data_IF_141977198035
#
_entry.id   IF_141977198035
#
_cell.length_a   1.000
_cell.length_b   1.000
_cell.length_c   1.000
_cell.angle_alpha   90.00
_cell.angle_beta   90.00
_cell.angle_gamma   90.00
#
_symmetry.space_group_name_H-M   'P 1'
#
loop_
_entity.id
_entity.type
_entity.pdbx_description
1 polymer ?
#
# COMPACT_ATOMS: atom_id res chain seq x y z
N UNK A 1 32.57 32.00 15.22
CA UNK A 1 32.10 30.97 14.24
C UNK A 1 32.49 29.76 14.92
N UNK A 2 31.33 29.35 15.66
CA UNK A 2 31.03 27.78 16.68
C UNK A 2 30.66 26.87 15.60
N UNK A 3 31.22 26.61 14.71
CA UNK A 3 31.08 25.00 13.79
C UNK A 3 30.23 24.11 15.07
N UNK A 4 28.93 24.02 15.23
CA UNK A 4 28.19 22.43 15.46
C UNK A 4 28.69 21.50 15.27
N UNK A 5 29.40 20.80 15.25
CA UNK A 5 29.62 19.68 14.75
C UNK A 5 28.45 18.66 15.46
N UNK A 6 27.84 18.01 14.12
CA UNK A 6 26.69 17.09 14.41
C UNK A 6 27.73 16.12 14.94
N UNK A 7 26.44 15.27 16.07
CA UNK A 7 26.82 14.29 16.68
C UNK A 7 27.48 13.31 15.75
N UNK A 8 28.26 12.62 15.58
CA UNK A 8 28.98 11.37 14.43
C UNK A 8 27.92 10.24 14.75
N UNK A 9 27.14 10.04 13.53
CA UNK A 9 26.29 8.77 13.89
C UNK A 9 26.84 7.64 14.64
N UNK A 10 26.29 7.18 15.44
CA UNK A 10 26.56 5.68 15.95
C UNK A 10 26.84 4.58 14.33
N UNK A 11 28.43 4.08 14.76
CA UNK A 11 28.73 3.11 13.62
C UNK A 11 27.62 2.08 13.79
N UNK A 12 27.67 1.75 12.67
CA UNK A 12 26.29 0.68 11.99
C UNK A 12 26.87 -0.52 12.45
N UNK A 13 26.48 -1.59 12.92
CA UNK A 13 26.91 -2.84 12.85
C UNK A 13 27.32 -3.84 11.62
N UNK A 14 27.88 -4.54 11.94
CA UNK A 14 28.44 -5.17 10.36
C UNK A 14 27.51 -6.21 9.72
N UNK A 15 26.38 -6.68 10.82
CA UNK A 15 25.47 -7.47 10.19
C UNK A 15 24.11 -7.02 11.13
N UNK A 16 22.82 -6.42 9.83
CA UNK A 16 22.16 -5.32 10.60
C UNK A 16 20.99 -6.85 10.39
N UNK A 17 20.78 -7.43 9.75
CA UNK A 17 19.91 -9.35 10.22
C UNK A 17 19.81 -9.52 11.63
N UNK A 18 20.73 -9.64 11.96
CA UNK A 18 21.06 -9.76 13.52
C UNK A 18 21.01 -8.93 14.27
N UNK A 19 21.02 -7.90 14.16
CA UNK A 19 21.00 -6.58 14.98
C UNK A 19 19.39 -6.07 14.94
N UNK A 20 19.13 -6.04 13.76
CA UNK A 20 17.41 -5.49 13.60
C UNK A 20 16.67 -7.27 14.64
N UNK A 21 17.41 -8.18 14.40
CA UNK A 21 16.48 -9.66 15.41
C UNK A 21 16.74 -9.28 16.99
N UNK A 22 17.88 -8.80 17.19
CA UNK A 22 18.23 -8.92 18.52
C UNK A 22 17.24 -7.55 19.23
N UNK A 23 17.10 -6.11 18.26
CA UNK A 23 16.43 -4.96 18.68
C UNK A 23 14.48 -5.55 18.69
N UNK A 24 14.29 -6.44 17.82
CA UNK A 24 12.82 -6.94 17.98
C UNK A 24 12.58 -7.39 19.28
N UNK A 25 13.30 -8.65 19.64
CA UNK A 25 13.10 -9.06 20.82
C UNK A 25 13.00 -7.54 22.38
N UNK A 26 14.46 -7.11 22.18
CA UNK A 26 14.70 -5.94 22.73
C UNK A 26 13.34 -5.38 23.46
N UNK A 27 12.85 -4.34 21.79
CA UNK A 27 11.35 -3.89 22.07
C UNK A 27 9.92 -4.42 22.62
N UNK A 28 10.22 -5.62 22.68
CA UNK A 28 9.44 -6.54 22.17
C UNK A 28 8.48 -5.91 20.93
N UNK A 29 8.97 -5.75 19.33
CA UNK A 29 8.48 -5.07 18.50
C UNK A 29 8.51 -6.08 17.33
N UNK A 30 7.10 -5.36 16.44
CA UNK A 30 7.00 -6.13 15.39
C UNK A 30 7.24 -5.72 14.14
N UNK A 31 8.04 -6.04 13.16
CA UNK A 31 8.30 -5.19 11.90
C UNK A 31 7.24 -5.43 10.55
N UNK A 32 6.19 -4.98 10.61
CA UNK A 32 5.21 -4.84 9.19
C UNK A 32 5.99 -4.55 8.03
N UNK A 33 5.86 -5.15 7.05
CA UNK A 33 6.44 -4.47 5.58
C UNK A 33 5.05 -4.68 4.57
N UNK A 34 5.50 -3.55 3.61
CA UNK A 34 4.84 -3.56 2.12
C UNK A 34 5.10 -4.64 1.39
N UNK A 35 4.85 -5.39 0.52
CA UNK A 35 5.18 -6.50 -0.46
C UNK A 35 6.13 -5.45 -1.69
N UNK A 36 5.77 -3.98 -1.47
CA UNK A 36 6.59 -3.04 -2.51
C UNK A 36 8.40 -3.10 -1.59
N UNK A 37 8.61 -3.05 -0.29
CA UNK A 37 9.85 -2.80 -0.26
C UNK A 37 11.12 -3.82 -0.38
N UNK A 38 12.19 -3.30 -0.29
CA UNK A 38 13.01 -3.78 -1.05
C UNK A 38 13.36 -5.47 0.05
N UNK A 39 14.15 -6.60 -1.03
CA UNK A 39 13.93 -7.94 -0.84
C UNK A 39 14.31 -8.15 1.06
N UNK A 40 15.59 -7.25 1.22
CA UNK A 40 16.06 -7.55 2.42
C UNK A 40 14.89 -7.07 3.86
N UNK A 41 14.83 -6.08 3.85
CA UNK A 41 13.37 -5.41 4.93
C UNK A 41 12.15 -6.23 4.63
N UNK A 42 12.20 -7.27 3.49
CA UNK A 42 11.00 -7.90 3.24
C UNK A 42 11.56 -8.93 3.92
N UNK A 43 12.81 -9.62 3.98
CA UNK A 43 13.35 -10.83 4.99
C UNK A 43 13.44 -10.84 6.05
N UNK A 44 13.44 -9.69 6.64
CA UNK A 44 13.47 -9.21 8.15
C UNK A 44 12.39 -9.11 9.08
N UNK A 45 11.33 -8.92 8.02
CA UNK A 45 9.53 -8.65 8.76
C UNK A 45 9.26 -9.94 9.45
N UNK A 46 8.27 -9.72 9.96
CA UNK A 46 7.85 -10.64 10.65
C UNK A 46 5.99 -10.86 9.96
N UNK A 47 5.90 -9.90 9.41
CA UNK A 47 4.80 -10.03 8.62
C UNK A 47 4.69 -9.07 6.90
N UNK A 48 4.46 -9.70 6.10
CA UNK A 48 4.44 -9.02 4.63
C UNK A 48 3.06 -9.06 3.99
N UNK A 49 2.52 -8.24 3.96
CA UNK A 49 1.04 -8.08 3.02
C UNK A 49 1.14 -7.06 2.19
N UNK A 50 -0.40 -6.81 2.00
CA UNK A 50 -1.23 -5.67 0.75
C UNK A 50 -1.52 -5.11 2.45
N UNK A 51 -2.21 -3.83 2.25
CA UNK A 51 -2.74 -2.75 3.13
C UNK A 51 -4.15 -3.12 4.07
N UNK A 52 -4.46 -4.22 3.20
CA UNK A 52 -5.67 -4.87 4.53
C UNK A 52 -5.26 -6.07 5.19
N UNK A 53 -3.88 -7.16 5.26
CA UNK A 53 -3.82 -7.67 5.52
C UNK A 53 -2.20 -7.21 6.94
N UNK A 54 -1.67 -5.82 6.23
CA UNK A 54 -1.12 -4.97 7.38
C UNK A 54 -2.22 -4.57 8.50
N UNK A 55 -3.06 -4.28 7.93
CA UNK A 55 -4.01 -3.65 9.05
C UNK A 55 -4.48 -4.58 10.36
N UNK A 56 -5.24 -5.50 9.49
CA UNK A 56 -5.33 -6.31 10.20
C UNK A 56 -4.10 -6.94 11.00
N UNK A 57 -2.89 -7.33 10.72
CA UNK A 57 -1.65 -7.91 11.68
C UNK A 57 -1.38 -6.58 12.38
N UNK A 58 -1.82 -5.49 12.47
CA UNK A 58 -1.49 -4.10 13.32
C UNK A 58 -2.68 -4.14 14.39
N UNK A 59 -4.04 -4.67 13.70
CA UNK A 59 -5.02 -4.48 14.83
C UNK A 59 -4.37 -5.99 15.89
N UNK A 60 -4.26 -6.83 15.20
CA UNK A 60 -4.42 -8.17 16.61
C UNK A 60 -2.86 -7.89 16.98
N UNK A 61 -1.86 -7.16 16.66
CA UNK A 61 -0.45 -7.71 17.14
C UNK A 61 -1.01 -7.30 19.07
N UNK A 62 0.00 -8.10 19.40
CA UNK A 62 0.37 -7.75 21.14
C UNK A 62 1.88 -7.12 21.70
N UNK A 63 2.77 -6.55 20.00
CA UNK A 63 3.81 -5.75 20.31
C UNK A 63 4.03 -4.58 21.21
N UNK A 64 4.69 -4.35 22.06
CA UNK A 64 4.67 -2.81 22.67
C UNK A 64 4.58 -1.84 21.34
N UNK A 65 6.04 -2.40 20.13
CA UNK A 65 6.04 -1.57 19.16
C UNK A 65 6.22 -1.82 17.70
N UNK A 66 5.62 -1.17 16.91
CA UNK A 66 5.32 -1.32 15.52
C UNK A 66 6.39 -0.71 14.75
N UNK A 67 7.28 -1.29 13.72
CA UNK A 67 8.08 -1.03 12.86
C UNK A 67 7.35 -1.04 11.28
N UNK A 68 7.10 -0.04 10.78
CA UNK A 68 6.01 0.09 10.38
C UNK A 68 7.01 0.02 8.71
N UNK A 69 7.61 -0.60 7.97
CA UNK A 69 8.13 -0.83 6.30
C UNK A 69 7.19 -0.57 5.07
N UNK A 70 6.85 0.73 5.25
CA UNK A 70 6.08 1.03 3.97
C UNK A 70 5.79 2.77 4.27
N UNK A 71 4.26 3.33 3.86
CA UNK A 71 4.63 4.61 3.72
C UNK A 71 3.83 4.95 4.45
N UNK A 72 3.96 6.87 4.56
CA UNK A 72 2.89 7.78 5.84
C UNK A 72 1.73 6.96 6.21
N UNK A 73 0.72 7.20 5.39
CA UNK A 73 -0.58 7.00 5.64
C UNK A 73 -0.65 5.60 6.59
N UNK A 74 -0.11 4.37 5.95
CA UNK A 74 0.03 2.90 6.13
C UNK A 74 0.21 3.05 7.75
N UNK A 75 1.75 3.75 8.10
CA UNK A 75 1.89 3.86 9.67
C UNK A 75 1.10 4.62 10.10
N UNK A 76 0.47 6.07 9.53
CA UNK A 76 -0.80 6.10 10.19
C UNK A 76 -2.14 5.64 10.85
N UNK A 77 -2.43 4.71 9.58
CA UNK A 77 -3.46 3.06 10.12
C UNK A 77 -3.40 2.79 10.92
N UNK A 78 -2.17 2.27 10.92
CA UNK A 78 -1.03 1.27 12.61
C UNK A 78 -1.61 1.83 13.62
N UNK A 79 -1.01 3.68 13.21
CA UNK A 79 -1.14 4.14 14.89
C UNK A 79 -2.37 4.44 15.13
N UNK A 80 -3.29 4.68 14.19
CA UNK A 80 -4.86 4.87 14.26
C UNK A 80 -5.69 3.31 14.87
N UNK A 81 -5.46 1.90 14.76
CA UNK A 81 -5.81 1.22 15.41
C UNK A 81 -5.30 0.87 16.67
N UNK A 82 -3.91 1.36 16.78
CA UNK A 82 -3.17 0.85 18.05
C UNK A 82 -2.49 2.77 18.88
N UNK A 83 -3.76 3.27 19.18
CA UNK A 83 -3.31 4.78 20.22
C UNK A 83 -2.20 3.98 20.58
N UNK A 84 -2.08 3.47 21.81
CA UNK A 84 -1.31 3.47 22.90
C UNK A 84 0.16 2.75 22.49
N UNK A 85 0.41 2.13 21.08
CA UNK A 85 1.51 1.96 21.28
C UNK A 85 2.57 2.79 20.26
N UNK A 86 3.74 2.43 20.25
CA UNK A 86 4.53 3.07 19.21
C UNK A 86 4.56 2.44 18.08
N UNK A 87 4.37 3.81 16.94
CA UNK A 87 4.63 3.34 15.84
C UNK A 87 5.77 3.88 15.04
N UNK A 88 6.28 3.24 14.45
CA UNK A 88 7.90 3.73 14.05
C UNK A 88 7.82 3.61 12.31
N UNK A 89 8.29 4.56 11.89
CA UNK A 89 8.00 4.72 9.98
C UNK A 89 9.68 4.30 10.16
N UNK A 90 10.40 3.67 9.03
CA UNK A 90 11.74 4.60 9.24
C UNK A 90 12.43 5.67 8.31
N UNK A 91 11.10 6.33 7.17
CA UNK A 91 11.84 7.63 6.71
C UNK A 91 10.00 8.27 6.92
N UNK A 92 10.26 9.40 7.24
CA UNK A 92 9.12 10.26 7.03
C UNK A 92 8.56 10.89 5.52
N UNK A 93 9.80 10.68 4.82
CA UNK A 93 9.40 11.25 3.28
C UNK A 93 8.86 10.13 2.85
N UNK A 94 8.58 8.86 3.40
CA UNK A 94 8.28 8.03 2.43
C UNK A 94 6.39 7.91 2.51
N UNK A 95 6.34 9.20 1.86
CA UNK A 95 4.99 9.71 1.42
C UNK A 95 4.26 8.53 0.23
N UNK A 96 3.06 9.14 -0.26
CA UNK A 96 2.32 8.75 -1.53
C UNK A 96 1.66 9.91 -2.03
N UNK A 97 2.20 9.39 -3.29
CA UNK A 97 1.58 10.88 -4.58
C UNK A 97 -0.12 10.44 -4.93
N UNK A 98 -0.50 9.49 -4.55
CA UNK A 98 -1.77 9.61 -4.62
C UNK A 98 -2.54 9.80 -3.64
N UNK A 99 -2.37 9.66 -1.82
CA UNK A 99 -2.63 10.21 -1.05
C UNK A 99 -2.49 11.46 -1.31
N UNK A 100 -1.64 12.22 -1.41
CA UNK A 100 -1.10 13.87 -1.65
C UNK A 100 -2.17 13.95 -2.40
N UNK A 101 -2.69 13.57 -4.00
CA UNK A 101 -3.57 14.14 -4.89
C UNK A 101 -5.05 14.37 -4.51
N UNK A 102 -5.43 14.05 -3.13
CA UNK A 102 -6.44 14.12 -2.32
C UNK A 102 -6.43 15.51 -1.07
N UNK A 103 -6.31 16.63 -1.17
CA UNK A 103 -5.69 17.49 -0.09
C UNK A 103 -7.52 17.47 0.56
N UNK A 104 -7.28 17.91 1.96
CA UNK A 104 -8.57 17.86 3.17
C UNK A 104 -9.50 18.74 2.80
N UNK A 105 -8.68 19.93 2.57
CA UNK A 105 -9.93 21.27 2.41
C UNK A 105 -10.55 21.49 0.90
N UNK A 106 -10.06 19.90 -0.54
CA UNK A 106 -10.14 20.37 -1.49
C UNK A 106 -11.59 19.22 -1.32
N UNK A 107 -10.96 18.03 -0.69
CA UNK A 107 -12.11 17.01 -1.03
C UNK A 107 -13.24 17.14 0.11
N UNK A 108 -12.76 18.04 1.33
CA UNK A 108 -14.61 18.50 2.01
C UNK A 108 -15.00 19.40 1.18
N UNK A 109 -14.70 20.37 0.43
CA UNK A 109 -15.63 20.90 -1.09
C UNK A 109 -16.36 20.13 -2.06
N UNK A 110 -15.89 18.67 -1.99
CA UNK A 110 -16.12 18.14 -3.19
C UNK A 110 -17.20 17.41 -2.71
N UNK A 111 -17.06 16.76 -1.07
CA UNK A 111 -18.03 16.13 -0.01
C UNK A 111 -19.34 17.05 0.40
N UNK A 112 -19.46 18.29 0.23
CA UNK A 112 -20.62 19.22 0.23
C UNK A 112 -20.86 19.62 -1.04
N UNK A 113 -20.40 19.37 -1.95
CA UNK A 113 -20.83 19.48 -3.32
C UNK A 113 -22.11 18.03 -3.26
N UNK A 114 -21.93 16.97 -2.80
CA UNK A 114 -22.56 15.81 -3.19
C UNK A 114 -23.44 15.13 -1.77
N UNK A 115 -24.04 16.32 -0.92
CA UNK A 115 -24.68 15.85 0.30
C UNK A 115 -24.81 14.69 0.35
N UNK A 116 -25.67 13.69 -0.45
CA UNK A 116 -26.59 12.59 -0.22
C UNK A 116 -25.44 11.52 -0.67
N UNK A 117 -24.37 11.70 -0.69
CA UNK A 117 -23.31 10.64 -0.90
C UNK A 117 -22.50 9.77 -0.15
N UNK A 118 -22.27 8.89 0.33
CA UNK A 118 -22.15 7.66 0.97
C UNK A 118 -20.41 8.15 1.03
N UNK A 119 -19.09 8.37 1.84
CA UNK A 119 -18.03 8.47 1.02
C UNK A 119 -17.35 6.67 1.53
N UNK A 120 -16.79 6.42 0.56
CA UNK A 120 -15.75 5.38 0.59
C UNK A 120 -15.22 5.78 -0.15
N UNK A 121 -13.51 6.01 0.63
CA UNK A 121 -11.96 5.71 0.42
C UNK A 121 -11.33 4.61 0.74
N UNK A 122 -10.35 4.56 -0.41
CA UNK A 122 -9.14 4.14 -0.45
C UNK A 122 -8.55 4.44 0.21
N UNK A 123 -7.61 3.40 1.13
CA UNK A 123 -6.86 3.44 2.45
C UNK A 123 -5.61 3.95 2.12
N UNK A 124 -5.31 4.08 1.02
CA UNK A 124 -4.38 5.36 -0.01
C UNK A 124 -4.57 6.99 0.38
N UNK A 125 -5.21 7.11 1.54
CA UNK A 125 -5.47 8.64 1.59
C UNK A 125 -5.13 9.03 3.14
N UNK A 126 -4.48 10.38 3.79
CA UNK A 126 -4.29 10.90 4.82
C UNK A 126 -5.10 10.69 6.15
N UNK A 127 -4.72 10.34 7.00
CA UNK A 127 -5.75 10.25 8.53
C UNK A 127 -6.82 10.93 8.83
N UNK A 128 -6.93 12.85 7.79
CA UNK A 128 -7.48 13.73 7.65
C UNK A 128 -8.98 12.75 6.11
N UNK A 129 -9.03 12.51 5.32
CA UNK A 129 -9.52 11.97 4.43
C UNK A 129 -9.87 10.61 5.16
N UNK A 130 -9.65 10.19 6.13
CA UNK A 130 -10.16 8.97 6.55
C UNK A 130 -10.78 9.09 7.77
N UNK A 131 -11.04 10.36 8.15
CA UNK A 131 -12.03 10.95 9.43
C UNK A 131 -13.35 11.96 8.96
N UNK A 132 -13.26 12.26 7.18
CA UNK A 132 -13.79 12.66 6.71
C UNK A 132 -14.79 11.51 5.68
N UNK A 133 -14.43 10.58 5.93
CA UNK A 133 -14.74 9.14 5.31
C UNK A 133 -15.99 7.97 6.08
N UNK A 134 -16.98 7.55 5.12
CA UNK A 134 -17.81 6.67 6.24
C UNK A 134 -17.45 5.39 6.01
N UNK A 135 -16.50 5.07 5.27
CA UNK A 135 -15.90 3.44 4.86
C UNK A 135 -14.38 3.57 4.41
N UNK A 136 -13.47 2.87 4.69
CA UNK A 136 -12.42 2.65 4.40
C UNK A 136 -12.26 1.48 3.59
N UNK A 137 -11.80 1.66 2.04
CA UNK A 137 -11.47 0.34 1.38
C UNK A 137 -9.88 0.21 1.12
N UNK A 138 -9.76 -1.17 0.47
CA UNK A 138 -8.61 -1.79 -0.03
C UNK A 138 -8.54 -2.36 -1.43
N UNK A 139 -7.62 -2.06 -2.19
CA UNK A 139 -8.30 -2.97 -3.46
C UNK A 139 -8.11 -4.59 -3.36
N UNK A 140 -8.49 -4.99 -2.00
CA UNK A 140 -8.48 -6.64 -2.12
C UNK A 140 -10.11 -6.70 -1.82
N UNK A 141 -10.71 -5.49 -1.01
CA UNK A 141 -11.85 -5.42 -0.60
C UNK A 141 -12.54 -4.44 -0.95
N UNK A 142 -12.78 -3.36 -2.17
CA UNK A 142 -13.63 -2.38 -2.57
C UNK A 142 -14.96 -2.57 -3.22
N UNK A 143 -14.77 -3.74 -3.94
CA UNK A 143 -15.84 -4.43 -5.07
C UNK A 143 -16.74 -4.76 -3.83
N UNK A 144 -16.14 -5.95 -3.04
CA UNK A 144 -17.05 -6.37 -1.68
C UNK A 144 -18.04 -5.20 -0.92
N UNK A 145 -17.11 -4.59 -0.75
CA UNK A 145 -18.12 -3.87 0.16
C UNK A 145 -18.81 -2.41 -0.47
N UNK A 146 -18.27 -2.11 -2.08
CA UNK A 146 -19.46 -1.93 -2.52
C UNK A 146 -20.83 -2.14 -3.23
N UNK A 147 -20.34 -4.08 -3.26
CA UNK A 147 -21.89 -4.38 -3.49
C UNK A 147 -22.73 -4.99 -1.81
N UNK A 148 -22.04 -4.43 -0.73
CA UNK A 148 -22.79 -4.75 0.45
C UNK A 148 -23.66 -3.97 1.04
N UNK A 149 -23.30 -2.46 -0.17
CA UNK A 149 -24.68 -1.33 0.09
C UNK A 149 -26.01 -1.35 -0.27
N UNK A 150 -26.85 -0.80 -0.33
CA UNK A 150 -28.29 -0.83 -0.87
C UNK A 150 -27.80 -0.46 -2.14
N UNK A 151 -28.68 -0.71 -3.21
CA UNK A 151 -28.16 -0.60 -4.61
C UNK A 151 -28.60 1.10 -4.75
N UNK A 152 -29.34 1.84 -4.25
CA UNK A 152 -29.93 3.50 -4.48
C UNK A 152 -28.74 4.14 -3.52
N UNK A 153 -27.64 3.98 -3.36
CA UNK A 153 -27.00 4.46 -2.07
C UNK A 153 -26.14 5.00 -3.54
N UNK A 154 -25.88 6.87 -2.68
CA UNK A 154 -24.97 7.19 -3.96
C UNK A 154 -23.84 7.18 -3.03
N UNK A 155 -22.81 6.87 -3.95
CA UNK A 155 -21.18 7.16 -3.16
C UNK A 155 -20.31 7.62 -4.30
N UNK A 156 -19.55 8.28 -3.08
CA UNK A 156 -18.29 8.90 -3.50
C UNK A 156 -17.63 8.32 -3.34
N UNK A 157 -16.32 7.65 -4.13
CA UNK A 157 -15.17 7.00 -4.18
C UNK A 157 -13.76 8.04 -4.19
N UNK A 158 -13.09 7.92 -3.66
CA UNK A 158 -11.35 8.54 -3.27
C UNK A 158 -10.31 7.63 -3.25
N UNK A 159 -8.93 8.11 -3.49
CA UNK A 159 -9.00 9.00 -3.85
C UNK A 159 -8.72 8.32 -5.14
N UNK A 160 -8.67 7.24 -5.71
CA UNK A 160 -8.50 6.66 -6.39
C UNK A 160 -9.52 6.46 -8.18
N UNK A 161 -9.22 6.73 -8.75
CA UNK A 161 -10.29 7.10 -9.67
C UNK A 161 -10.40 5.98 -11.06
N UNK A 162 -8.61 5.38 -10.74
CA UNK A 162 -8.46 4.23 -11.69
C UNK A 162 -9.42 2.75 -10.60
N UNK A 163 -8.74 2.22 -10.05
CA UNK A 163 -9.81 1.49 -8.43
C UNK A 163 -11.19 2.26 -8.69
N UNK A 164 -11.60 3.21 -8.33
CA UNK A 164 -13.21 3.55 -8.63
C UNK A 164 -13.82 3.04 -9.79
N UNK A 165 -13.55 2.97 -11.00
CA UNK A 165 -14.10 2.62 -12.52
C UNK A 165 -14.00 1.24 -12.55
N UNK A 166 -12.72 0.37 -11.64
CA UNK A 166 -12.75 -1.12 -11.92
C UNK A 166 -13.86 -1.84 -10.85
N UNK A 167 -14.09 -0.51 -9.59
CA UNK A 167 -15.05 -1.65 -8.49
C UNK A 167 -16.33 -1.07 -9.75
N UNK A 168 -16.79 0.08 -10.42
CA UNK A 168 -17.65 0.60 -11.06
C UNK A 168 -18.21 -0.54 -12.27
N UNK A 169 -16.97 -1.15 -12.86
CA UNK A 169 -17.62 -1.89 -13.95
C UNK A 169 -17.69 -3.76 -13.42
N UNK A 170 -17.15 -4.15 -11.86
CA UNK A 170 -17.13 -5.09 -11.26
C UNK A 170 -18.77 -5.08 -10.61
N UNK A 171 -19.21 -4.20 -9.92
CA UNK A 171 -20.49 -3.84 -9.56
C UNK A 171 -21.62 -2.76 -10.34
N UNK A 172 -21.62 -2.99 -11.66
CA UNK A 172 -22.05 -2.14 -12.34
C UNK A 172 -22.68 -0.48 -11.31
N UNK A 173 -22.21 -0.39 -9.81
CA UNK A 173 -22.60 0.55 -9.78
C UNK A 173 -22.16 2.32 -10.21
N UNK A 174 -23.39 3.40 -10.39
CA UNK A 174 -22.97 4.61 -10.66
C UNK A 174 -21.88 5.57 -9.38
N UNK A 175 -21.17 5.51 -9.46
CA UNK A 175 -20.35 6.32 -8.66
C UNK A 175 -19.37 7.62 -8.56
N UNK A 176 -19.44 8.96 -8.01
CA UNK A 176 -18.67 9.60 -8.03
C UNK A 176 -17.08 9.58 -7.60
N UNK A 177 -16.35 10.01 -8.81
CA UNK A 177 -15.20 10.00 -8.28
C UNK A 177 -14.05 10.59 -8.34
N UNK A 178 -13.43 10.99 -7.26
CA UNK A 178 -12.34 11.90 -7.06
C UNK A 178 -11.21 11.87 -7.97
N UNK A 179 -10.35 12.65 -8.82
CA UNK A 179 -9.46 12.38 -9.99
C UNK A 179 -8.45 12.30 -9.39
N UNK A 180 -7.52 11.87 -8.58
CA UNK A 180 -6.44 11.04 -8.50
C UNK A 180 -6.33 9.92 -8.63
N UNK A 181 -5.10 9.79 -8.68
CA UNK A 181 -4.29 8.05 -9.20
C UNK A 181 -2.23 8.10 -8.83
N UNK A 182 -2.42 6.78 -8.82
CA UNK A 182 -0.87 6.28 -8.56
C UNK A 182 -0.28 6.89 -9.44
N UNK A 183 0.69 7.57 -9.43
CA UNK A 183 2.17 7.60 -10.39
C UNK A 183 2.57 6.35 -11.19
N UNK A 184 3.12 5.17 -10.16
CA UNK A 184 3.84 4.13 -10.53
C UNK A 184 2.53 3.69 -11.60
N UNK A 185 1.47 3.57 -11.05
CA UNK A 185 0.50 2.39 -12.02
C UNK A 185 -0.12 3.35 -13.60
N UNK A 186 0.23 4.49 -13.64
CA UNK A 186 0.16 5.08 -15.03
C UNK A 186 1.49 5.59 -15.32
N UNK A 187 2.47 4.52 -15.41
CA UNK A 187 3.78 4.63 -15.86
C UNK A 187 3.46 3.54 -16.98
N UNK A 188 2.81 2.51 -16.90
CA UNK A 188 2.31 1.61 -17.45
C UNK A 188 2.88 1.63 -19.38
N UNK A 189 3.39 1.55 -20.07
CA UNK A 189 3.54 1.78 -21.17
C UNK A 189 2.39 -0.16 -21.91
N UNK A 190 1.15 0.36 -22.61
CA UNK A 190 0.29 -0.64 -23.32
C UNK A 190 1.20 -0.81 -24.44
N UNK A 191 1.85 -0.46 -25.09
CA UNK A 191 2.78 -0.51 -26.39
C UNK A 191 3.60 -1.62 -26.28
N UNK A 192 4.52 -1.40 -24.83
CA UNK A 192 5.38 -2.30 -24.79
C UNK A 192 4.91 -3.44 -23.85
N UNK A 193 3.81 -3.48 -23.28
CA UNK A 193 3.45 -4.84 -22.82
C UNK A 193 2.50 -5.15 -23.75
N UNK A 194 1.90 -4.83 -24.96
CA UNK A 194 1.87 -5.85 -26.18
C UNK A 194 3.46 -6.17 -26.49
N UNK A 195 4.05 -5.41 -26.70
CA UNK A 195 5.19 -6.14 -27.38
C UNK A 195 5.88 -7.53 -26.75
N UNK A 196 5.51 -7.06 -25.13
CA UNK A 196 6.26 -8.36 -24.37
C UNK A 196 5.36 -9.12 -24.09
N UNK A 197 4.44 -9.40 -24.29
CA UNK A 197 3.45 -10.49 -24.65
C UNK A 197 3.64 -11.42 -25.93
N UNK A 198 3.86 -10.59 -27.56
CA UNK A 198 4.70 -11.30 -28.51
C UNK A 198 5.83 -11.76 -28.18
N UNK A 199 7.00 -11.60 -27.41
CA UNK A 199 7.81 -12.13 -27.06
C UNK A 199 8.12 -13.16 -25.91
N UNK A 200 6.60 -13.01 -25.25
CA UNK A 200 5.95 -13.93 -24.31
C UNK A 200 5.26 -14.55 -24.33
N UNK A 201 4.43 -15.66 -25.54
CA UNK A 201 3.09 -15.55 -25.86
C UNK A 201 2.14 -17.28 -24.31
N UNK A 202 3.29 -17.01 -23.78
CA UNK A 202 2.78 -18.58 -22.77
C UNK A 202 2.36 -17.65 -21.61
N UNK A 203 3.01 -16.61 -21.24
CA UNK A 203 2.83 -15.22 -20.42
C UNK A 203 1.47 -15.06 -19.67
N UNK A 204 0.70 -15.17 -18.54
CA UNK A 204 -0.52 -14.43 -18.42
C UNK A 204 -0.11 -13.23 -18.13
N UNK A 205 -0.73 -12.23 -17.99
CA UNK A 205 -0.62 -10.85 -17.59
C UNK A 205 -1.11 -10.57 -16.56
N UNK A 206 -0.78 -10.07 -15.03
CA UNK A 206 -1.53 -9.81 -14.06
C UNK A 206 -1.40 -8.66 -13.90
N UNK A 207 -2.40 -8.08 -13.56
CA UNK A 207 -2.13 -6.51 -13.05
C UNK A 207 -3.45 -5.86 -12.00
N UNK A 208 -2.58 -4.75 -11.35
CA UNK A 208 -3.40 -4.21 -10.21
C UNK A 208 -4.47 -3.55 -10.92
N UNK A 209 -5.58 -3.36 -9.85
CA UNK A 209 -6.91 -2.28 -10.21
C UNK A 209 -6.58 -0.67 -9.95
N UNK A 210 -5.21 -0.34 -9.75
CA UNK A 210 -4.59 0.76 -10.20
C UNK A 210 -4.71 1.47 -11.37
N UNK A 211 -4.21 0.08 -12.52
CA UNK A 211 -3.86 0.56 -13.85
C UNK A 211 -4.85 1.28 -14.84
N UNK A 212 -4.88 1.84 -15.46
CA UNK A 212 -5.50 2.46 -16.43
C UNK A 212 -6.00 1.13 -17.06
N UNK A 213 -7.46 1.66 -17.98
CA UNK A 213 -7.96 0.70 -18.57
C UNK A 213 -7.40 0.17 -19.59
N UNK A 214 -6.40 0.63 -20.60
CA UNK A 214 -6.38 0.14 -21.74
C UNK A 214 -4.51 -0.30 -21.51
N UNK A 215 -4.41 -1.00 -19.60
CA UNK A 215 -3.66 -1.53 -19.48
C UNK A 215 -4.41 -2.39 -19.29
N UNK A 216 -5.31 -2.76 -18.14
CA UNK A 216 -6.07 -3.87 -17.81
C UNK A 216 -6.98 -4.63 -18.74
N UNK A 217 -7.22 -4.09 -20.06
CA UNK A 217 -7.97 -5.16 -21.11
C UNK A 217 -6.97 -6.23 -22.00
N UNK A 218 -5.76 -5.86 -20.96
CA UNK A 218 -4.28 -6.95 -21.59
C UNK A 218 -4.86 -8.02 -20.93
N UNK A 219 -4.99 -7.75 -19.65
CA UNK A 219 -4.72 -8.43 -18.02
C UNK A 219 -5.77 -9.91 -17.94
N UNK A 220 -5.19 -11.24 -17.90
CA UNK A 220 -5.49 -12.27 -17.42
C UNK A 220 -6.25 -12.51 -16.33
N UNK A 221 -5.40 -11.89 -15.24
CA UNK A 221 -5.90 -11.56 -13.62
C UNK A 221 -5.92 -10.00 -12.97
N UNK A 222 -6.98 -9.74 -12.32
CA UNK A 222 -6.50 -8.44 -11.69
C UNK A 222 -6.89 -8.30 -10.28
N UNK A 223 -6.33 -7.83 -9.55
CA UNK A 223 -6.58 -8.04 -8.26
C UNK A 223 -5.57 -7.05 -7.66
N UNK A 224 -5.46 -7.28 -6.06
CA UNK A 224 -4.33 -6.44 -5.00
C UNK A 224 -3.94 -7.17 -5.09
N UNK A 225 -2.09 -7.01 -4.71
CA UNK A 225 -0.91 -7.54 -4.85
C UNK A 225 -0.84 -8.96 -3.97
N UNK A 226 -1.98 -8.90 -3.25
CA UNK A 226 -2.03 -10.31 -2.17
C UNK A 226 -3.14 -11.53 -3.23
N UNK A 227 -3.61 -11.24 -3.96
CA UNK A 227 -4.57 -11.44 -5.13
C UNK A 227 -3.57 -12.35 -6.15
N UNK A 228 -2.82 -11.13 -6.90
CA UNK A 228 -1.90 -11.28 -7.54
C UNK A 228 -0.49 -12.79 -6.91
N UNK A 229 -0.08 -13.12 -5.81
CA UNK A 229 0.50 -13.59 -5.41
C UNK A 229 -0.02 -14.97 -5.49
N UNK A 230 -1.27 -15.15 -4.83
CA UNK A 230 -1.83 -16.36 -4.58
C UNK A 230 -2.45 -16.45 -5.87
N UNK A 231 -2.82 -16.17 -6.84
CA UNK A 231 -2.93 -16.29 -8.18
C UNK A 231 -1.92 -17.08 -9.16
N UNK A 232 -0.78 -15.97 -9.04
CA UNK A 232 0.53 -16.58 -9.47
C UNK A 232 1.02 -18.13 -9.07
N UNK A 233 0.50 -18.33 -7.84
CA UNK A 233 1.00 -19.57 -7.13
C UNK A 233 -0.15 -20.54 -7.66
N UNK A 234 -1.16 -20.68 -7.88
CA UNK A 234 -2.55 -21.84 -7.72
C UNK A 234 -2.53 -22.07 -9.05
N UNK A 235 -2.28 -20.85 -9.99
CA UNK A 235 -2.01 -21.02 -11.56
C UNK A 235 -1.27 -22.16 -12.16
N UNK A 236 -1.65 -22.56 -13.21
CA UNK A 236 -0.90 -23.95 -13.92
C UNK A 236 0.54 -23.09 -14.77
N UNK A 237 0.36 -22.03 -14.79
CA UNK A 237 1.54 -21.56 -15.97
C UNK A 237 2.36 -21.48 -15.04
N UNK A 238 3.57 -21.25 -15.73
CA UNK A 238 5.24 -21.20 -15.68
C UNK A 238 5.51 -19.98 -15.75
N UNK A 239 4.42 -18.88 -16.58
CA UNK A 239 5.40 -17.04 -16.60
C UNK A 239 3.97 -16.16 -16.93
N UNK A 240 4.37 -15.18 -16.22
CA UNK A 240 3.97 -13.90 -15.96
C UNK A 240 4.50 -12.81 -15.72
N UNK A 241 3.93 -12.23 -16.48
CA UNK A 241 3.78 -10.57 -17.01
C UNK A 241 3.50 -9.67 -15.70
N UNK A 242 3.90 -8.97 -14.86
CA UNK A 242 3.41 -8.69 -13.43
C UNK A 242 3.32 -6.76 -13.65
N UNK A 243 2.41 -7.00 -14.03
CA UNK A 243 1.81 -5.16 -14.26
C UNK A 243 1.15 -4.65 -12.40
N UNK A 244 2.11 -4.35 -12.18
CA UNK A 244 2.12 -3.54 -10.72
C UNK A 244 3.87 -3.00 -10.44
N UNK A 245 4.22 -2.41 -9.03
CA UNK A 245 5.37 -2.13 -8.24
C UNK A 245 6.13 -3.67 -8.36
N UNK A 246 7.04 -3.98 -9.00
CA UNK A 246 7.98 -5.25 -9.17
C UNK A 246 8.80 -5.26 -7.96
N UNK A 247 8.58 -5.04 -6.38
CA UNK A 247 9.13 -5.22 -5.29
C UNK A 247 8.25 -6.31 -4.76
N UNK A 248 6.59 -6.93 -4.89
CA UNK A 248 6.28 -8.09 -4.81
C UNK A 248 6.99 -9.28 -5.79
N UNK A 249 7.62 -9.34 -6.78
CA UNK A 249 8.56 -10.14 -7.77
C UNK A 249 9.40 -11.15 -6.71
N UNK A 250 9.83 -10.43 -5.66
CA UNK A 250 10.45 -11.03 -4.87
C UNK A 250 9.71 -12.37 -3.36
N UNK A 251 8.90 -12.08 -3.46
CA UNK A 251 7.68 -12.90 -3.01
C UNK A 251 7.01 -14.11 -3.83
N UNK A 252 6.71 -13.31 -5.05
CA UNK A 252 6.41 -14.42 -6.20
C UNK A 252 7.85 -14.97 -6.28
N UNK A 253 8.91 -15.44 -6.38
CA UNK A 253 9.81 -16.02 -6.68
C UNK A 253 10.16 -17.00 -5.32
N UNK A 254 10.01 -16.23 -4.12
CA UNK A 254 10.03 -17.25 -3.29
C UNK A 254 9.26 -18.40 -2.84
N UNK A 255 7.80 -17.85 -3.40
CA UNK A 255 6.51 -18.91 -3.01
C UNK A 255 6.12 -19.81 -4.08
N UNK A 256 6.89 -19.55 -5.18
CA UNK A 256 6.69 -20.17 -6.93
C UNK A 256 8.02 -20.18 -7.43
N UNK A 257 9.47 -20.90 -6.71
CA UNK A 257 10.56 -20.90 -7.43
C UNK A 257 10.88 -21.25 -8.85
N UNK A 258 10.04 -22.15 -9.14
CA UNK A 258 9.79 -22.82 -10.58
C UNK A 258 9.07 -21.52 -11.50
N UNK A 259 8.85 -20.61 -11.61
CA UNK A 259 7.89 -19.89 -12.38
C UNK A 259 8.81 -18.70 -12.69
N UNK A 260 8.63 -18.47 -13.86
CA UNK A 260 9.33 -16.94 -14.47
C UNK A 260 8.48 -15.44 -14.15
N UNK A 261 8.76 -14.78 -13.76
CA UNK A 261 8.27 -13.27 -13.16
C UNK A 261 8.72 -12.59 -14.22
N UNK A 262 8.00 -11.48 -14.96
CA UNK A 262 8.19 -10.61 -15.86
C UNK A 262 7.90 -9.00 -15.48
N UNK A 263 8.93 -8.45 -15.16
CA UNK A 263 8.20 -7.11 -14.82
C UNK A 263 7.47 -6.26 -15.76
N UNK A 264 6.25 -5.67 -15.94
CA UNK A 264 6.25 -4.84 -16.81
C UNK A 264 6.86 -3.58 -17.18
N UNK A 265 6.97 -2.93 -18.30
CA UNK A 265 8.04 -1.71 -18.66
C UNK A 265 7.58 -0.55 -18.45
N UNK A 266 7.62 0.24 -17.63
CA UNK A 266 7.20 1.33 -18.25
C UNK A 266 7.44 2.57 -19.38
N UNK A 267 6.92 3.07 -18.91
CA UNK A 267 6.88 4.22 -20.68
C UNK A 267 8.15 4.86 -20.59
N UNK A 268 8.56 5.29 -20.36
CA UNK A 268 10.01 5.77 -19.43
C UNK A 268 10.80 5.01 -20.58
N UNK A 269 12.11 5.23 -20.73
CA UNK A 269 13.52 4.27 -21.36
C UNK A 269 14.11 3.15 -19.71
N UNK A 270 13.76 3.89 -18.69
CA UNK A 270 14.59 3.05 -17.72
C UNK A 270 13.49 2.28 -17.01
N UNK A 271 13.81 1.08 -16.62
CA UNK A 271 12.84 0.05 -16.00
C UNK A 271 12.19 0.28 -14.19
N UNK A 272 11.71 1.81 -14.52
CA UNK A 272 11.31 2.69 -13.19
C UNK A 272 10.63 2.35 -13.01
N UNK A 273 9.30 1.44 -12.59
CA UNK A 273 8.29 1.03 -12.18
C UNK A 273 8.23 1.26 -10.59
N UNK A 274 9.21 1.26 -9.95
CA UNK A 274 9.25 1.15 -8.84
C UNK A 274 8.83 2.57 -8.36
N UNK A 275 7.72 2.20 -6.80
CA UNK A 275 7.64 3.40 -6.06
C UNK A 275 8.49 4.45 -5.58
N UNK A 276 8.98 5.47 -5.81
CA UNK A 276 10.20 5.98 -5.08
C UNK A 276 10.13 6.44 -3.53
N UNK A 277 8.31 6.35 -3.26
CA UNK A 277 8.58 6.47 -1.37
C UNK A 277 8.41 5.34 -0.69
N UNK A 278 8.51 3.90 -1.25
CA UNK A 278 8.82 3.10 -0.92
C UNK A 278 9.75 2.57 -0.57
N UNK A 279 10.27 2.96 -1.91
CA UNK A 279 12.25 2.62 -1.85
C UNK A 279 13.03 3.65 -0.37
N UNK A 280 12.62 4.87 -0.13
CA UNK A 280 13.29 5.97 1.07
C UNK A 280 13.33 4.61 2.66
N UNK A 281 12.54 3.65 2.68
CA UNK A 281 13.07 3.34 3.92
C UNK A 281 14.48 1.69 3.46
N UNK A 282 15.11 1.63 4.49
CA UNK A 282 16.32 0.62 3.87
C UNK A 282 16.66 0.05 5.13
N UNK A 283 17.76 -1.03 5.03
CA UNK A 283 17.90 -1.77 6.08
C UNK A 283 18.49 -0.87 7.04
N UNK A 284 19.11 -0.12 6.74
CA UNK A 284 19.93 0.85 7.83
C UNK A 284 18.72 1.81 8.09
N UNK A 285 18.14 2.48 7.87
CA UNK A 285 17.00 3.19 8.64
C UNK A 285 16.43 3.00 9.46
N UNK A 286 15.45 1.43 8.90
CA UNK A 286 14.92 0.23 9.58
C UNK A 286 15.65 0.08 11.15
N UNK A 287 16.78 -0.34 10.95
CA UNK A 287 17.98 -0.33 12.15
C UNK A 287 17.70 0.32 13.38
N UNK A 288 18.19 2.15 12.92
CA UNK A 288 18.13 3.19 13.65
C UNK A 288 16.84 3.61 13.95
N UNK A 289 15.83 3.50 13.26
CA UNK A 289 14.64 3.77 13.71
C UNK A 289 14.34 2.89 15.07
N UNK A 290 14.51 1.65 15.00
CA UNK A 290 14.45 0.96 16.14
C UNK A 290 15.45 1.20 17.06
N UNK A 291 16.65 1.28 16.85
CA UNK A 291 17.60 1.65 17.77
C UNK A 291 17.08 2.88 18.67
N UNK A 292 16.97 4.14 17.63
CA UNK A 292 16.66 5.24 18.54
C UNK A 292 15.00 5.25 18.68
N UNK A 293 14.39 4.58 18.64
CA UNK A 293 12.87 4.97 18.61
C UNK A 293 12.12 5.87 18.07
N UNK A 294 12.87 6.28 16.96
CA UNK A 294 12.60 7.49 15.71
C UNK A 294 12.80 7.27 14.52
N UNK A 295 11.93 7.59 13.61
CA UNK A 295 10.80 8.56 13.85
C UNK A 295 9.15 8.37 14.09
N UNK A 296 8.67 8.43 15.05
CA UNK A 296 7.62 8.04 15.76
C UNK A 296 6.22 8.84 14.68
N UNK A 297 4.87 7.99 14.54
CA UNK A 297 4.05 8.50 14.21
C UNK A 297 3.19 9.02 15.06
N UNK A 298 2.75 10.32 15.41
CA UNK A 298 1.72 10.77 16.33
C UNK A 298 0.79 11.38 15.56
N UNK A 299 -0.42 11.19 15.84
CA UNK A 299 -1.94 11.83 15.69
C UNK A 299 -2.61 12.67 16.57
N UNK A 300 -3.52 13.73 16.52
CA UNK A 300 -4.10 14.34 17.21
C UNK A 300 -4.91 13.71 17.71
N UNK A 301 -5.48 13.02 19.09
CA UNK A 301 -6.29 12.27 20.04
C UNK A 301 -7.83 12.49 18.84
N UNK A 302 -8.28 13.23 18.76
CA UNK A 302 -10.03 13.44 17.97
C UNK A 302 -10.34 13.44 16.38
N UNK A 303 -8.74 13.27 15.59
CA UNK A 303 -8.57 12.72 14.65
C UNK A 303 -7.56 11.68 14.34
N UNK A 304 -7.71 10.88 15.45
CA UNK A 304 -7.12 9.30 15.27
C UNK A 304 -9.17 8.70 15.43
N UNK A 305 -9.67 9.55 16.62
CA UNK A 305 -11.01 8.75 16.87
C UNK A 305 -11.95 8.92 15.83
N UNK A 306 -12.17 9.72 15.36
CA UNK A 306 -12.47 9.91 13.92
C UNK A 306 -12.51 9.20 12.84
N UNK A 307 -10.98 8.86 12.61
CA UNK A 307 -10.45 7.70 11.45
C UNK A 307 -10.80 6.69 11.40
N UNK A 308 -10.54 6.25 12.87
CA UNK A 308 -10.87 4.91 13.52
C UNK A 308 -12.09 4.16 13.04
N UNK A 309 -13.42 4.88 12.94
CA UNK A 309 -14.27 4.82 12.54
C UNK A 309 -14.33 3.73 11.23
N UNK A 310 -14.38 4.56 10.11
CA UNK A 310 -14.73 4.11 8.97
C UNK A 310 -13.44 3.19 8.69
N UNK A 311 -12.62 2.55 9.18
CA UNK A 311 -11.08 1.97 9.13
C UNK A 311 -11.44 0.14 9.95
N UNK A 312 -12.21 0.33 10.91
CA UNK A 312 -13.51 -0.76 11.85
C UNK A 312 -14.63 -1.03 11.04
N UNK A 313 -15.03 0.24 10.29
CA UNK A 313 -16.20 -0.51 9.83
C UNK A 313 -15.72 -1.32 7.98
N UNK A 314 -14.60 -1.28 7.48
CA UNK A 314 -13.70 -1.63 6.67
C UNK A 314 -13.30 -3.20 7.06
N UNK A 315 -12.96 -3.38 8.29
CA UNK A 315 -12.71 -4.80 8.97
C UNK A 315 -13.12 -5.10 8.88
N UNK A 316 -14.60 -5.07 9.57
CA UNK A 316 -16.09 -5.94 9.92
C UNK A 316 -16.40 -6.42 8.87
N UNK A 317 -16.59 -5.32 7.66
CA UNK A 317 -17.16 -6.00 6.35
C UNK A 317 -16.47 -6.92 5.70
N UNK A 318 -15.21 -7.12 6.32
CA UNK A 318 -14.25 -7.72 5.21
C UNK A 318 -13.96 -8.96 5.91
N UNK A 319 -14.65 -9.60 6.71
CA UNK A 319 -14.47 -10.62 7.61
C UNK A 319 -15.31 -11.76 7.29
#
# INVERSE_FOLDING_TARGET
MFTTLSPAAAPLPYDLFEAIGTLKKDLNAVILAHYYQDPDIQDVADYIGDSLGLSRQAADTNADVIVFAGVHFMAETAKILNPNKQVLLPDLDAGCSLADSCPPNAFAAFKAAHPDHLVISYINCTAAIKAMSDIICTSSNAVSIVQQLPADQKIIFAPDQNLGRYVMQQTGRDMVLWQGSCMVHETFSEKKLVQLQINHPKAEIIAHPECEAVVLRHANFIGSTTALLKYAQQSNQSEFIVVTEPGIIHQMQKQAPGKVFIPAPPTAACACNECPHMRLNTLEKLYLAMKTRQPEITLDPELQRQALQPIQRMLEMSA
#
